data_IF_898268754495
#
_entry.id   IF_898268754495
#
_cell.length_a   1.000
_cell.length_b   1.000
_cell.length_c   1.000
_cell.angle_alpha   90.00
_cell.angle_beta   90.00
_cell.angle_gamma   90.00
#
_symmetry.space_group_name_H-M   'P 1'
#
loop_
_entity.id
_entity.type
_entity.pdbx_description
1 polymer ?
#
# COMPACT_ATOMS: atom_id res chain seq x y z
N UNK A 1 -12.91 33.90 21.43
CA UNK A 1 -13.18 33.80 19.59
C UNK A 1 -13.15 32.40 19.67
N UNK A 2 -14.52 31.97 19.40
CA UNK A 2 -14.47 30.56 18.72
C UNK A 2 -13.56 30.53 17.22
N UNK A 3 -12.33 29.41 17.49
CA UNK A 3 -11.70 28.95 16.43
C UNK A 3 -13.21 28.60 15.02
N UNK A 4 -12.63 29.26 13.67
CA UNK A 4 -13.54 28.28 13.04
C UNK A 4 -12.58 27.04 12.64
N UNK A 5 -13.28 25.78 12.59
CA UNK A 5 -13.19 24.68 12.06
C UNK A 5 -13.60 24.00 10.60
N UNK A 6 -12.51 23.62 9.99
CA UNK A 6 -12.62 23.37 8.84
C UNK A 6 -11.96 21.50 8.94
N UNK A 7 -12.97 20.85 8.26
CA UNK A 7 -12.43 19.27 8.38
C UNK A 7 -12.90 18.71 6.52
N UNK A 8 -12.05 17.73 6.17
CA UNK A 8 -11.48 17.38 4.82
C UNK A 8 -12.23 16.29 4.83
N UNK A 9 -12.61 15.85 4.22
CA UNK A 9 -12.63 14.18 3.89
C UNK A 9 -12.41 13.50 2.26
N UNK A 10 -11.10 12.92 2.64
CA UNK A 10 -10.47 12.22 1.67
C UNK A 10 -11.66 10.90 1.34
N UNK A 11 -11.75 10.56 0.26
CA UNK A 11 -11.84 9.23 -0.86
C UNK A 11 -11.05 8.48 -1.14
N UNK A 12 -11.77 6.72 -1.02
CA UNK A 12 -11.11 5.86 -0.99
C UNK A 12 -9.26 5.42 -0.89
N UNK A 13 -8.72 4.60 -1.54
CA UNK A 13 -7.71 4.15 -0.77
C UNK A 13 -6.42 5.49 -0.92
N UNK A 14 -6.63 6.67 -1.72
CA UNK A 14 -6.23 7.81 -1.63
C UNK A 14 -6.12 8.75 -1.22
N UNK A 15 -7.23 8.86 -0.46
CA UNK A 15 -8.28 9.98 0.63
C UNK A 15 -7.46 9.64 1.96
N UNK A 16 -7.79 7.86 2.56
CA UNK A 16 -6.95 7.65 3.47
C UNK A 16 -5.56 7.46 4.00
N UNK A 17 -4.96 7.15 2.62
CA UNK A 17 -3.37 7.56 3.08
C UNK A 17 -2.80 9.14 2.83
N UNK A 18 -3.69 9.85 2.64
CA UNK A 18 -3.29 11.18 2.34
C UNK A 18 -3.77 11.81 3.92
N UNK A 19 -4.99 11.60 4.51
CA UNK A 19 -5.04 11.54 6.04
C UNK A 19 -3.38 10.98 7.00
N UNK A 20 -3.44 10.05 6.37
CA UNK A 20 -2.56 9.17 7.70
C UNK A 20 -1.39 10.10 7.04
N UNK A 21 -0.24 10.31 6.23
CA UNK A 21 0.44 11.17 5.94
C UNK A 21 0.26 12.51 6.43
N UNK A 22 -0.80 13.34 6.04
CA UNK A 22 -0.91 14.47 6.76
C UNK A 22 -0.88 14.60 8.47
N UNK A 23 -1.58 13.27 9.34
CA UNK A 23 -1.33 13.61 11.01
C UNK A 23 -0.34 13.04 10.98
N UNK A 24 0.24 12.04 10.35
CA UNK A 24 2.49 11.78 10.25
C UNK A 24 3.12 12.84 10.68
N UNK A 25 2.63 13.75 9.50
CA UNK A 25 3.45 15.16 9.14
C UNK A 25 3.41 15.77 10.63
N UNK A 26 1.84 16.61 11.04
CA UNK A 26 1.64 17.48 12.00
C UNK A 26 2.13 16.84 13.43
N UNK A 27 2.30 15.14 14.08
CA UNK A 27 2.46 14.78 14.97
C UNK A 27 4.05 15.28 15.21
N UNK A 28 4.65 15.53 16.89
CA UNK A 28 5.72 15.77 17.15
C UNK A 28 6.29 14.56 17.11
N UNK A 29 5.71 13.30 17.08
CA UNK A 29 5.93 12.00 17.47
C UNK A 29 6.24 11.04 15.60
N UNK A 30 6.46 11.80 14.70
CA UNK A 30 6.19 11.61 13.23
C UNK A 30 6.59 10.11 13.16
N UNK A 31 8.03 9.88 13.76
CA UNK A 31 9.10 9.15 13.02
C UNK A 31 8.91 8.07 13.74
N UNK A 32 8.63 8.18 15.35
CA UNK A 32 8.19 7.08 16.31
C UNK A 32 6.39 6.44 15.94
N UNK A 33 5.80 7.24 15.32
CA UNK A 33 4.30 6.63 15.03
C UNK A 33 4.75 6.01 13.11
N UNK A 34 5.51 6.38 12.55
CA UNK A 34 5.85 5.71 11.08
C UNK A 34 6.47 3.90 11.63
N UNK A 35 7.15 4.30 12.12
CA UNK A 35 8.34 3.37 12.40
C UNK A 35 7.13 2.28 13.40
N UNK A 36 6.34 2.43 13.89
CA UNK A 36 5.65 1.29 14.41
C UNK A 36 4.30 1.07 13.69
N UNK A 37 3.64 2.04 12.93
CA UNK A 37 3.12 1.77 12.12
C UNK A 37 3.42 0.43 10.69
N UNK A 38 4.46 0.53 10.62
CA UNK A 38 5.67 -0.43 9.14
C UNK A 38 5.42 -1.31 10.17
N UNK A 39 5.85 -1.33 11.55
CA UNK A 39 6.00 -2.81 12.41
C UNK A 39 4.50 -3.67 12.97
N UNK A 40 3.68 -3.45 12.31
CA UNK A 40 2.11 -3.93 11.84
C UNK A 40 2.13 -4.42 11.04
N UNK A 41 3.33 -4.67 9.89
CA UNK A 41 2.99 -5.03 8.86
C UNK A 41 3.67 -6.73 8.90
N UNK A 42 2.99 -7.91 8.25
CA UNK A 42 3.14 -9.31 8.80
C UNK A 42 3.33 -9.68 7.41
N UNK A 43 4.22 -10.44 7.28
CA UNK A 43 5.95 -11.03 8.29
C UNK A 43 6.30 -9.35 8.47
N UNK A 44 6.93 -9.32 9.75
CA UNK A 44 7.39 -8.06 9.85
C UNK A 44 9.14 -7.80 9.31
N UNK A 45 8.75 -5.91 8.88
CA UNK A 45 9.52 -5.62 8.44
C UNK A 45 10.46 -5.42 9.22
N UNK A 46 11.84 -5.45 8.88
CA UNK A 46 13.45 -5.46 9.18
C UNK A 46 14.08 -4.23 9.67
N UNK A 47 12.73 -3.34 9.50
CA UNK A 47 13.25 -1.73 9.95
C UNK A 47 13.76 -1.29 10.72
N UNK A 48 14.95 -0.54 10.72
CA UNK A 48 15.82 0.16 11.33
C UNK A 48 14.80 1.21 12.38
N UNK A 49 15.08 1.28 13.85
CA UNK A 49 14.23 2.16 14.45
C UNK A 49 14.61 3.20 14.83
N UNK A 50 15.78 3.61 14.09
CA UNK A 50 16.56 5.33 14.58
C UNK A 50 15.75 6.04 13.23
N UNK A 51 15.05 6.39 12.51
CA UNK A 51 14.61 7.03 11.57
C UNK A 51 14.99 8.69 12.12
N UNK A 52 15.49 9.44 11.24
CA UNK A 52 16.06 10.93 11.47
C UNK A 52 15.40 11.94 10.40
N UNK A 53 15.14 11.25 9.35
CA UNK A 53 14.30 12.16 7.72
C UNK A 53 13.29 11.26 7.29
N UNK A 54 12.42 11.65 6.88
CA UNK A 54 11.14 11.03 6.18
C UNK A 54 10.77 11.82 4.70
N UNK A 55 11.03 11.08 4.12
CA UNK A 55 9.87 11.92 2.77
C UNK A 55 8.67 11.26 1.88
N UNK A 56 7.72 11.68 2.22
CA UNK A 56 6.51 10.75 1.30
C UNK A 56 6.30 11.20 0.05
N UNK A 57 5.88 10.49 -1.01
CA UNK A 57 5.33 10.80 -2.00
C UNK A 57 3.98 9.85 -2.44
N UNK A 58 3.35 10.66 -2.38
CA UNK A 58 1.73 10.65 -2.52
C UNK A 58 1.39 10.45 -4.63
N UNK A 59 0.76 9.21 -4.48
CA UNK A 59 0.53 8.81 -5.92
C UNK A 59 1.72 9.36 -6.95
N UNK A 60 2.92 8.89 -6.92
CA UNK A 60 4.36 8.58 -7.34
C UNK A 60 3.84 7.87 -8.96
N UNK A 61 3.45 8.50 -9.81
CA UNK A 61 3.84 8.08 -11.29
C UNK A 61 5.41 7.49 -11.17
N UNK A 62 5.79 6.73 -11.79
CA UNK A 62 6.80 6.20 -12.16
C UNK A 62 6.70 5.05 -14.02
N UNK A 63 5.97 5.81 -14.85
CA UNK A 63 5.88 5.87 -16.12
C UNK A 63 5.31 4.62 -16.29
N UNK A 64 6.06 3.61 -16.72
CA UNK A 64 5.73 2.06 -17.37
C UNK A 64 5.66 1.40 -15.95
N UNK A 65 6.15 2.11 -14.78
CA UNK A 65 6.32 0.84 -13.69
C UNK A 65 5.25 1.24 -12.62
N UNK A 66 4.00 1.77 -13.57
CA UNK A 66 2.64 2.27 -12.91
C UNK A 66 3.11 3.34 -11.69
N UNK A 67 1.92 3.33 -11.08
CA UNK A 67 1.57 4.42 -9.83
C UNK A 67 1.96 4.02 -8.67
N UNK A 68 2.67 4.32 -7.61
CA UNK A 68 2.54 3.82 -6.29
C UNK A 68 1.59 4.46 -5.30
N UNK A 69 0.88 4.02 -4.82
CA UNK A 69 -0.17 4.41 -4.14
C UNK A 69 0.41 5.48 -2.92
N UNK A 70 1.49 4.66 -2.16
CA UNK A 70 2.74 5.79 -1.40
C UNK A 70 4.03 5.17 -1.71
N UNK A 71 5.00 5.94 -1.11
CA UNK A 71 6.77 6.12 -1.09
C UNK A 71 6.86 6.96 -0.38
N UNK A 72 7.53 5.78 0.78
CA UNK A 72 8.05 6.17 1.94
C UNK A 72 9.57 6.52 1.71
N UNK A 73 10.42 7.52 1.92
CA UNK A 73 11.59 7.43 2.23
C UNK A 73 12.48 7.97 3.39
N UNK A 74 13.23 7.19 3.87
CA UNK A 74 13.61 7.60 5.08
C UNK A 74 15.51 7.23 5.54
N UNK A 75 15.57 8.32 6.00
CA UNK A 75 16.92 7.82 6.21
C UNK A 75 17.54 7.32 8.07
N UNK A 76 18.32 6.75 8.42
CA UNK A 76 19.11 5.99 10.00
C UNK A 76 19.88 7.05 10.17
N UNK A 77 20.15 6.99 11.63
CA UNK A 77 21.56 7.66 12.04
C UNK A 77 22.41 6.49 12.05
N UNK A 78 22.09 5.38 11.45
CA UNK A 78 23.52 4.91 11.27
C UNK A 78 23.92 4.86 10.29
N UNK A 79 25.20 5.19 10.12
CA UNK A 79 25.77 5.30 8.72
C UNK A 79 24.94 6.43 7.49
N UNK A 80 23.68 6.99 8.10
CA UNK A 80 23.09 7.94 6.67
C UNK A 80 22.15 7.17 5.75
N UNK A 81 22.38 5.47 6.08
CA UNK A 81 21.80 4.18 5.14
C UNK A 81 20.51 5.10 4.93
N UNK A 82 19.79 5.20 3.37
CA UNK A 82 18.64 5.26 3.12
C UNK A 82 17.75 3.94 2.60
N UNK A 83 16.28 4.09 2.94
CA UNK A 83 15.49 2.92 2.91
C UNK A 83 14.13 3.52 2.03
N UNK A 84 13.73 2.61 1.41
CA UNK A 84 12.58 2.78 0.74
C UNK A 84 11.63 1.88 1.33
N UNK A 85 10.15 2.26 0.81
CA UNK A 85 8.80 1.70 0.90
C UNK A 85 8.07 2.01 0.36
N UNK A 86 7.64 0.75 -0.91
CA UNK A 86 6.73 1.26 -1.40
C UNK A 86 5.46 0.19 -0.50
N UNK A 87 4.10 1.22 -0.46
CA UNK A 87 2.91 0.63 0.10
C UNK A 87 1.70 1.02 -1.15
N UNK A 88 1.09 -0.06 -1.42
CA UNK A 88 -0.02 -0.47 -2.74
C UNK A 88 -0.50 -0.82 -1.72
N UNK A 89 -2.46 0.10 -1.63
CA UNK A 89 -3.86 -0.13 -0.95
C UNK A 89 -4.83 -0.44 -1.53
N UNK A 90 -5.63 -1.11 -0.95
CA UNK A 90 -6.55 -1.67 -1.80
C UNK A 90 -7.71 -1.36 -0.20
N UNK A 91 -9.37 -0.90 -0.69
CA UNK A 91 -10.25 -0.76 0.03
C UNK A 91 -11.08 -2.03 -0.39
N UNK A 92 -11.96 -2.77 0.43
CA UNK A 92 -13.60 -3.37 0.18
C UNK A 92 -14.10 -3.23 -1.08
N UNK A 93 -14.25 -1.29 -1.25
CA UNK A 93 -15.25 -0.96 -1.93
C UNK A 93 -16.66 -1.58 -1.49
N UNK A 94 -17.85 -0.89 -2.28
CA UNK A 94 -19.22 -1.46 -2.41
C UNK A 94 -18.82 -3.63 -2.20
N UNK A 95 -17.85 -3.94 -2.53
CA UNK A 95 -18.14 -5.24 -2.35
C UNK A 95 -18.04 -5.95 -1.51
N UNK A 96 -19.15 -6.98 -1.19
CA UNK A 96 -19.58 -7.65 -0.17
C UNK A 96 -18.56 -8.24 0.30
N UNK A 97 -17.82 -8.70 -0.96
CA UNK A 97 -16.31 -9.98 -0.73
C UNK A 97 -15.24 -9.56 -1.67
N UNK A 98 -14.11 -9.27 -0.95
CA UNK A 98 -13.38 -9.10 -1.42
C UNK A 98 -12.44 -10.40 -0.23
N UNK A 99 -11.54 -11.08 -1.77
CA UNK A 99 -10.70 -11.83 -1.10
C UNK A 99 -9.08 -11.18 -1.49
N UNK A 100 -8.29 -11.50 -0.86
CA UNK A 100 -6.94 -11.37 -1.44
C UNK A 100 -6.79 -12.55 -2.33
N UNK A 101 -6.79 -13.83 -2.50
CA UNK A 101 -7.11 -14.90 -2.97
C UNK A 101 -7.79 -15.08 -4.39
N UNK A 102 -8.98 -14.23 -4.21
CA UNK A 102 -10.03 -14.24 -5.20
C UNK A 102 -9.91 -13.53 -6.04
N UNK A 103 -9.35 -11.81 -5.81
CA UNK A 103 -9.29 -10.50 -6.43
C UNK A 103 -8.34 -10.26 -6.43
N UNK A 104 -7.26 -10.81 -6.33
CA UNK A 104 -5.75 -10.53 -6.45
C UNK A 104 -4.83 -10.99 -7.11
N UNK A 105 -4.97 -12.59 -6.32
CA UNK A 105 -3.32 -13.60 -6.40
C UNK A 105 -3.93 -14.21 -7.87
N UNK A 106 -5.33 -14.44 -8.07
CA UNK A 106 -5.68 -15.05 -9.37
C UNK A 106 -5.58 -14.94 -10.35
N UNK A 107 -6.00 -13.12 -10.06
CA UNK A 107 -5.81 -12.05 -11.05
C UNK A 107 -4.29 -12.42 -11.85
N UNK A 108 -3.49 -11.88 -10.82
CA UNK A 108 -1.81 -11.98 -10.72
C UNK A 108 -1.34 -13.12 -11.64
N UNK A 109 -1.47 -14.73 -11.47
CA UNK A 109 -1.60 -15.67 -11.73
C UNK A 109 -1.81 -15.99 -13.34
N UNK A 110 -3.35 -15.50 -13.29
CA UNK A 110 -3.53 -15.80 -14.57
C UNK A 110 -2.47 -14.41 -15.27
N UNK A 111 -2.62 -13.47 -14.98
CA UNK A 111 -1.17 -12.84 -15.82
C UNK A 111 0.36 -13.19 -16.01
N UNK A 112 1.06 -14.14 -15.33
CA UNK A 112 1.65 -14.42 -15.28
C UNK A 112 1.95 -15.90 -16.26
N UNK A 113 1.00 -16.63 -16.44
CA UNK A 113 0.64 -17.95 -16.83
C UNK A 113 0.26 -17.25 -18.31
N UNK A 114 -0.39 -16.12 -18.51
CA UNK A 114 -0.54 -15.78 -19.60
C UNK A 114 0.85 -14.73 -20.58
N UNK A 115 1.92 -14.49 -19.81
CA UNK A 115 3.39 -13.86 -19.91
C UNK A 115 3.62 -15.08 -20.36
N UNK A 116 4.00 -15.95 -19.39
CA UNK A 116 4.50 -17.49 -19.92
C UNK A 116 4.20 -18.51 -21.19
N UNK A 117 3.06 -17.90 -21.74
CA UNK A 117 2.71 -18.09 -23.28
C UNK A 117 2.97 -17.58 -24.36
N UNK A 118 3.29 -18.34 -25.30
CA UNK A 118 3.81 -17.89 -26.36
C UNK A 118 2.83 -17.41 -27.30
N UNK A 119 1.35 -16.44 -26.76
CA UNK A 119 0.14 -16.29 -27.44
C UNK A 119 0.36 -14.70 -27.12
N UNK A 120 0.49 -13.92 -28.48
CA UNK A 120 0.26 -12.49 -29.40
C UNK A 120 -1.24 -12.07 -28.23
N UNK A 121 -1.74 -12.16 -27.23
CA UNK A 121 -2.98 -11.46 -26.99
C UNK A 121 -2.83 -10.54 -25.80
N UNK A 122 -1.89 -9.67 -25.96
CA UNK A 122 -1.37 -8.61 -25.43
C UNK A 122 -2.66 -7.58 -24.46
N UNK A 123 -3.99 -7.58 -25.32
CA UNK A 123 -4.85 -6.83 -25.34
C UNK A 123 -5.80 -6.61 -24.17
N UNK A 124 -5.66 -7.20 -23.09
CA UNK A 124 -6.63 -6.66 -21.95
C UNK A 124 -6.20 -7.32 -20.46
N UNK A 125 -5.23 -6.90 -20.13
CA UNK A 125 -4.65 -7.40 -18.76
C UNK A 125 -4.56 -6.13 -17.71
N UNK A 126 -5.76 -6.22 -16.70
CA UNK A 126 -5.97 -4.80 -15.49
C UNK A 126 -4.48 -4.68 -15.15
N UNK A 127 -4.40 -4.09 -14.96
CA UNK A 127 -2.53 -2.87 -14.86
C UNK A 127 -2.89 -2.94 -13.12
N UNK A 128 -4.27 -2.46 -12.65
CA UNK A 128 -4.93 -2.20 -10.85
C UNK A 128 -4.59 -3.17 -10.08
N UNK A 129 -4.12 -4.20 -10.73
CA UNK A 129 -3.95 -5.32 -9.37
C UNK A 129 -3.12 -4.75 -8.78
N UNK A 130 -3.12 -5.76 -7.47
CA UNK A 130 -2.26 -5.06 -6.46
C UNK A 130 -0.59 -5.94 -6.16
N UNK A 131 -1.01 -7.11 -6.59
CA UNK A 131 0.48 -7.67 -7.06
C UNK A 131 0.78 -7.54 -7.72
N UNK A 132 0.10 -6.89 -8.99
CA UNK A 132 0.73 -6.53 -10.10
C UNK A 132 1.61 -4.96 -10.07
N UNK A 133 1.13 -4.49 -9.34
CA UNK A 133 1.77 -2.81 -9.20
C UNK A 133 2.58 -3.07 -8.48
N UNK A 134 2.72 -4.05 -6.92
CA UNK A 134 3.89 -4.60 -6.52
C UNK A 134 5.72 -5.15 -7.02
N UNK A 135 4.73 -5.87 -8.17
CA UNK A 135 5.94 -6.24 -8.79
C UNK A 135 6.74 -4.89 -10.25
N UNK A 136 5.92 -4.48 -10.35
CA UNK A 136 6.25 -3.33 -11.14
C UNK A 136 7.24 -2.54 -10.03
N UNK A 137 7.01 -2.30 -8.87
CA UNK A 137 7.77 -1.73 -7.88
C UNK A 137 8.98 -2.49 -7.72
N UNK A 138 9.25 -3.70 -8.19
CA UNK A 138 10.11 -4.33 -7.19
C UNK A 138 11.12 -4.43 -9.24
N UNK A 139 10.87 -4.53 -10.00
CA UNK A 139 11.44 -4.25 -11.77
C UNK A 139 11.76 -3.26 -11.38
N UNK A 140 10.99 -2.14 -11.25
CA UNK A 140 11.82 -0.33 -11.06
C UNK A 140 12.62 -0.53 -10.23
N UNK A 141 13.36 -0.61 -9.21
CA UNK A 141 14.43 -1.33 -8.12
C UNK A 141 15.16 -1.82 -8.87
N UNK A 142 15.25 -3.25 -9.72
CA UNK A 142 16.27 -3.54 -9.84
C UNK A 142 16.82 -2.92 -11.19
N UNK A 143 16.06 -2.13 -12.23
CA UNK A 143 16.10 -1.56 -13.33
C UNK A 143 17.23 -0.48 -12.70
N UNK A 144 17.08 0.14 -11.76
CA UNK A 144 17.48 1.33 -11.13
C UNK A 144 18.82 0.90 -10.39
N UNK A 145 18.71 -0.22 -9.98
CA UNK A 145 20.08 -0.96 -9.53
C UNK A 145 21.30 -1.56 -10.60
N UNK A 146 20.81 -2.02 -11.20
CA UNK A 146 21.21 -2.77 -12.80
C UNK A 146 21.55 -1.83 -13.63
N UNK A 147 21.01 -0.55 -13.55
CA UNK A 147 21.31 0.18 -14.87
C UNK A 147 20.31 0.39 -15.68
N UNK A 148 20.40 0.85 -16.70
CA UNK A 148 19.30 0.65 -17.92
C UNK A 148 19.47 -0.24 -19.10
N UNK A 149 20.67 -0.94 -18.73
CA UNK A 149 21.04 -2.06 -19.72
C UNK A 149 20.44 -3.39 -19.27
N UNK A 150 20.22 -3.93 -17.87
CA UNK A 150 19.84 -5.02 -17.71
C UNK A 150 18.16 -5.33 -17.85
N UNK A 151 17.35 -4.41 -18.82
CA UNK A 151 15.65 -5.14 -18.85
C UNK A 151 15.54 -6.09 -19.29
N UNK A 152 15.05 -7.12 -18.35
CA UNK A 152 14.39 -8.10 -18.52
C UNK A 152 13.10 -7.90 -19.49
N UNK A 153 13.01 -7.93 -20.56
CA UNK A 153 11.84 -7.58 -21.38
C UNK A 153 10.57 -9.04 -20.26
N UNK A 154 9.80 -7.15 -19.80
CA UNK A 154 8.62 -8.03 -19.46
C UNK A 154 7.68 -7.88 -20.75
N UNK A 155 7.71 -9.01 -21.54
CA UNK A 155 7.03 -9.29 -22.71
C UNK A 155 5.65 -9.66 -22.06
N UNK A 156 4.55 -8.61 -22.14
CA UNK A 156 3.02 -8.52 -21.91
C UNK A 156 2.96 -7.79 -20.60
N UNK A 157 3.48 -6.91 -20.16
CA UNK A 157 3.08 -5.82 -19.31
C UNK A 157 3.17 -4.90 -20.07
N UNK A 158 2.38 -4.39 -20.68
CA UNK A 158 2.03 -2.88 -21.12
C UNK A 158 1.82 -3.05 -22.40
N UNK A 159 0.57 -1.71 -22.92
CA UNK A 159 0.85 -1.15 -24.13
C UNK A 159 1.54 -1.15 -25.51
N UNK A 160 2.57 -2.28 -25.40
CA UNK A 160 3.35 -1.84 -26.51
C UNK A 160 4.18 -2.97 -27.51
N UNK A 161 4.53 -2.70 -28.71
CA UNK A 161 4.83 -3.56 -29.68
C UNK A 161 5.99 -4.38 -29.09
N UNK A 162 5.92 -5.60 -30.10
CA UNK A 162 7.88 -6.34 -29.93
C UNK A 162 8.53 -5.30 -30.03
N UNK A 163 9.57 -5.94 -29.03
CA UNK A 163 11.16 -5.11 -28.85
C UNK A 163 11.22 -4.00 -28.28
N UNK A 164 9.85 -3.33 -27.61
CA UNK A 164 10.02 -1.87 -26.93
C UNK A 164 10.85 -2.66 -25.63
N UNK A 165 11.48 -1.50 -24.95
CA UNK A 165 12.28 -1.65 -23.57
C UNK A 165 11.21 -0.67 -22.73
N UNK A 166 11.32 -1.48 -21.29
CA UNK A 166 10.67 -0.73 -20.35
C UNK A 166 11.55 0.56 -19.86
N UNK A 167 10.71 1.83 -19.84
CA UNK A 167 11.61 3.08 -19.60
C UNK A 167 10.96 4.17 -18.49
N UNK A 168 11.42 4.36 -17.24
CA UNK A 168 10.82 5.81 -16.98
C UNK A 168 10.86 6.64 -17.40
N UNK A 169 10.90 7.05 -18.70
CA UNK A 169 10.57 8.21 -19.46
C UNK A 169 11.34 9.30 -19.29
N UNK A 170 10.76 10.11 -19.98
CA UNK A 170 11.69 11.68 -19.94
C UNK A 170 11.01 12.59 -19.15
N UNK A 171 9.96 12.24 -18.22
CA UNK A 171 9.07 13.26 -17.36
C UNK A 171 10.19 13.63 -15.85
N UNK A 172 10.22 14.95 -16.18
CA UNK A 172 11.47 15.43 -14.44
C UNK A 172 10.92 14.94 -13.31
N UNK A 173 9.47 15.16 -13.35
CA UNK A 173 9.12 14.79 -12.06
C UNK A 173 9.87 13.33 -11.82
N UNK A 174 9.06 12.27 -12.65
CA UNK A 174 9.71 10.87 -12.60
C UNK A 174 11.23 10.57 -12.69
N UNK A 175 12.03 11.40 -12.73
CA UNK A 175 13.53 11.43 -12.78
C UNK A 175 13.61 11.68 -11.43
N UNK A 176 13.23 12.68 -10.78
CA UNK A 176 13.62 13.62 -9.10
C UNK A 176 13.14 12.49 -8.28
N UNK A 177 12.00 11.87 -8.37
CA UNK A 177 11.63 10.77 -8.31
C UNK A 177 12.46 9.56 -7.95
N UNK A 178 13.02 9.21 -8.70
CA UNK A 178 14.04 7.73 -9.19
C UNK A 178 15.40 8.63 -8.50
N UNK A 179 15.74 9.58 -8.69
CA UNK A 179 17.03 10.44 -8.11
C UNK A 179 16.88 10.28 -6.48
N UNK A 180 15.42 10.09 -6.02
CA UNK A 180 15.62 10.06 -4.34
C UNK A 180 15.54 8.56 -3.85
N UNK A 181 15.24 7.61 -5.38
CA UNK A 181 14.75 6.53 -4.55
C UNK A 181 16.42 5.81 -4.75
N UNK A 182 17.50 6.40 -5.61
CA UNK A 182 18.98 5.89 -5.67
C UNK A 182 19.62 5.87 -5.10
N UNK A 183 19.24 7.12 -4.28
CA UNK A 183 19.75 7.75 -2.37
C UNK A 183 19.10 6.70 -1.33
N UNK A 184 18.05 6.03 -1.90
CA UNK A 184 17.97 5.17 -0.80
C UNK A 184 17.46 3.79 -0.84
N UNK A 185 18.16 2.42 -1.74
CA UNK A 185 18.36 1.75 -1.96
C UNK A 185 18.94 0.74 -0.58
N UNK A 186 19.54 1.68 0.60
CA UNK A 186 20.28 -0.07 1.23
C UNK A 186 19.06 -0.91 2.12
N UNK A 187 18.11 -0.35 1.79
CA UNK A 187 17.11 -1.55 2.07
C UNK A 187 15.85 -1.14 1.66
N UNK A 188 14.67 -2.12 0.77
CA UNK A 188 13.92 -1.72 -0.15
C UNK A 188 12.59 -2.58 0.33
N UNK A 189 11.44 -2.68 1.16
CA UNK A 189 10.51 -3.23 1.34
C UNK A 189 8.83 -2.35 0.40
N UNK A 190 8.45 -3.56 0.29
CA UNK A 190 7.01 -3.81 -0.38
C UNK A 190 5.84 -3.86 0.54
N UNK A 191 4.76 -3.49 0.58
CA UNK A 191 3.79 -3.77 1.85
C UNK A 191 2.32 -3.28 0.97
N UNK A 192 1.78 -4.82 1.19
CA UNK A 192 0.21 -4.39 0.68
C UNK A 192 -0.47 -4.19 1.72
N UNK A 193 -1.46 -3.64 1.05
CA UNK A 193 -2.08 -2.52 2.29
C UNK A 193 -3.48 -2.62 2.23
N UNK A 194 -4.46 -4.06 2.75
CA UNK A 194 -5.41 -4.71 2.49
C UNK A 194 -6.78 -4.13 3.32
N UNK A 195 -7.80 -4.59 2.76
CA UNK A 195 -9.50 -4.47 3.71
C UNK A 195 -9.14 -5.69 4.54
N UNK A 196 -8.79 -6.50 4.83
CA UNK A 196 -8.76 -7.91 5.47
C UNK A 196 -8.87 -7.59 7.16
N UNK A 197 -9.43 -8.95 7.71
CA UNK A 197 -8.88 -8.86 9.15
C UNK A 197 -7.53 -9.45 9.25
N UNK A 198 -6.98 -9.20 10.53
CA UNK A 198 -6.12 -9.94 10.55
C UNK A 198 -6.01 -11.47 11.08
N UNK A 199 -6.89 -12.19 11.26
CA UNK A 199 -6.93 -13.55 10.94
C UNK A 199 -7.36 -14.09 9.67
N UNK A 200 -8.44 -13.30 9.12
CA UNK A 200 -7.93 -13.79 7.30
C UNK A 200 -6.56 -13.66 6.76
N UNK A 201 -5.80 -12.29 7.43
CA UNK A 201 -4.59 -12.63 6.91
C UNK A 201 -3.56 -13.45 7.35
N UNK A 202 -3.93 -13.92 8.63
CA UNK A 202 -2.82 -15.05 9.15
C UNK A 202 -3.03 -16.38 8.29
N UNK A 203 -4.53 -16.92 8.21
CA UNK A 203 -4.79 -17.51 7.39
C UNK A 203 -4.22 -17.83 5.94
N UNK A 204 -4.06 -16.53 5.28
CA UNK A 204 -3.74 -16.30 3.76
C UNK A 204 -2.48 -16.98 3.76
N UNK A 205 -1.71 -15.86 4.42
CA UNK A 205 -0.09 -16.14 5.17
C UNK A 205 0.08 -17.69 5.70
N UNK A 206 -0.63 -18.65 5.43
CA UNK A 206 -0.21 -19.80 5.98
C UNK A 206 -0.59 -20.78 4.49
N UNK A 207 -1.34 -20.54 4.00
CA UNK A 207 -1.92 -21.38 2.85
C UNK A 207 -1.78 -20.90 1.25
N UNK A 208 -1.63 -19.59 1.05
CA UNK A 208 -1.56 -19.18 -0.24
C UNK A 208 -0.03 -18.65 -0.39
N UNK A 209 1.30 -18.49 0.06
CA UNK A 209 2.26 -18.12 -0.11
C UNK A 209 3.28 -18.46 -1.14
N UNK A 210 3.03 -19.72 -1.77
CA UNK A 210 3.84 -20.33 -2.27
C UNK A 210 3.85 -19.69 -3.78
N UNK A 211 2.91 -19.84 -3.95
CA UNK A 211 3.21 -19.13 -5.54
C UNK A 211 3.53 -17.59 -5.82
N UNK A 212 3.62 -16.73 -4.70
CA UNK A 212 3.90 -15.35 -4.44
C UNK A 212 5.39 -15.60 -4.75
N UNK A 213 5.83 -16.31 -3.36
CA UNK A 213 7.83 -16.67 -3.33
C UNK A 213 8.05 -16.93 -5.00
N UNK A 214 7.48 -18.06 -5.72
CA UNK A 214 8.26 -18.50 -6.92
C UNK A 214 7.95 -17.00 -8.58
N UNK A 215 7.18 -15.82 -7.85
CA UNK A 215 7.19 -15.33 -8.98
C UNK A 215 7.57 -13.63 -8.79
N UNK A 216 7.44 -13.29 -7.33
CA UNK A 216 8.11 -12.34 -6.87
C UNK A 216 9.60 -12.45 -6.04
N UNK A 217 9.97 -11.18 -6.43
CA UNK A 217 11.45 -11.08 -6.54
C UNK A 217 11.99 -10.62 -5.13
N UNK A 218 11.49 -10.00 -4.39
CA UNK A 218 11.53 -9.83 -2.66
C UNK A 218 10.11 -10.02 -1.72
N UNK A 219 10.28 -10.37 -1.02
CA UNK A 219 9.32 -10.39 -0.10
C UNK A 219 8.10 -9.37 -0.07
N UNK A 220 6.62 -9.58 0.61
CA UNK A 220 5.76 -8.73 0.46
C UNK A 220 5.55 -8.85 1.78
N UNK A 221 5.37 -7.53 2.40
CA UNK A 221 4.72 -7.35 3.78
C UNK A 221 3.24 -7.26 3.78
N UNK A 222 2.39 -7.58 4.76
CA UNK A 222 0.84 -6.55 4.40
C UNK A 222 0.65 -6.54 5.95
N UNK A 223 -0.30 -5.24 5.37
CA UNK A 223 -0.92 -4.19 6.24
C UNK A 223 -2.06 -4.09 6.03
N UNK A 224 -3.22 -4.16 7.53
CA UNK A 224 -4.50 -4.62 6.73
C UNK A 224 -4.73 -2.93 8.24
N UNK A 225 -5.82 -2.07 7.09
CA UNK A 225 -7.05 -1.17 7.42
C UNK A 225 -7.04 -1.45 8.79
N UNK A 226 -7.68 -2.19 9.42
CA UNK A 226 -8.55 -2.35 10.97
C UNK A 226 -6.84 -2.26 11.87
N UNK A 227 -5.54 -3.02 11.47
CA UNK A 227 -4.39 -2.83 12.60
C UNK A 227 -4.36 -0.88 12.38
N UNK A 228 -4.40 -0.29 11.04
CA UNK A 228 -4.02 1.36 11.22
C UNK A 228 -4.98 1.64 11.89
N UNK A 229 -6.12 1.49 12.18
CA UNK A 229 -7.40 1.88 13.01
C UNK A 229 -7.36 1.88 14.09
N UNK A 230 -6.95 0.69 14.45
CA UNK A 230 -6.89 0.38 16.17
C UNK A 230 -5.55 1.21 16.47
N UNK A 231 -4.85 1.46 15.90
CA UNK A 231 -3.15 2.01 16.25
C UNK A 231 -3.66 3.69 16.28
N UNK A 232 -4.50 4.22 15.10
CA UNK A 232 -4.89 5.26 15.13
C UNK A 232 -5.55 5.43 16.43
N UNK A 233 -6.87 5.05 16.76
CA UNK A 233 -7.10 4.79 17.97
C UNK A 233 -6.89 5.00 19.42
N UNK A 234 -5.68 3.97 19.60
CA UNK A 234 -4.84 4.30 20.68
C UNK A 234 -4.08 5.80 20.66
N UNK A 235 -3.72 6.87 19.58
CA UNK A 235 -3.10 8.06 19.53
C UNK A 235 -4.37 8.91 19.17
N UNK A 236 -5.38 9.09 19.24
CA UNK A 236 -6.33 9.62 18.54
C UNK A 236 -6.40 11.13 18.47
N UNK A 237 -5.37 12.15 19.21
CA UNK A 237 -4.80 13.01 19.07
C UNK A 237 -3.84 13.78 18.02
N UNK A 238 -3.11 12.55 17.83
CA UNK A 238 -1.93 12.17 16.50
C UNK A 238 -2.57 12.19 15.45
N UNK A 239 -3.98 11.36 15.25
CA UNK A 239 -4.21 11.10 13.74
C UNK A 239 -6.07 11.45 14.17
N UNK A 240 -5.97 12.28 14.11
CA UNK A 240 -7.76 13.33 13.76
C UNK A 240 -8.41 13.08 12.41
N UNK A 241 -7.30 13.68 11.67
CA UNK A 241 -7.85 13.60 10.24
C UNK A 241 -7.98 12.02 9.33
N UNK A 242 -7.06 10.98 9.96
CA UNK A 242 -7.02 9.53 9.88
C UNK A 242 -8.74 8.95 10.45
N UNK A 243 -8.48 9.40 11.57
CA UNK A 243 -10.10 8.55 12.37
C UNK A 243 -11.26 9.06 11.87
N UNK A 244 -11.50 10.56 11.44
CA UNK A 244 -12.21 11.16 10.55
C UNK A 244 -12.41 10.49 9.60
N UNK A 245 -11.74 10.07 8.64
CA UNK A 245 -11.35 9.52 7.30
C UNK A 245 -12.24 7.98 7.58
N UNK A 246 -11.45 7.24 8.59
CA UNK A 246 -12.31 6.01 8.72
C UNK A 246 -13.71 5.97 8.93
N UNK A 247 -14.28 7.23 10.42
CA UNK A 247 -15.54 7.09 10.14
C UNK A 247 -16.94 7.76 8.97
N UNK A 248 -16.17 8.33 8.06
CA UNK A 248 -16.27 9.15 6.76
C UNK A 248 -16.34 7.44 5.84
N UNK A 249 -15.63 7.30 5.68
CA UNK A 249 -15.41 5.89 4.06
C UNK A 249 -15.61 4.35 4.92
N UNK A 250 -16.46 4.23 6.20
CA UNK A 250 -16.27 2.85 6.82
C UNK A 250 -17.00 1.53 6.28
N UNK A 251 -18.19 2.08 5.62
CA UNK A 251 -18.22 1.18 4.49
C UNK A 251 -17.49 0.74 3.50
N UNK A 252 -16.64 1.12 3.11
CA UNK A 252 -15.83 1.16 1.70
C UNK A 252 -14.22 0.86 2.24
N UNK A 253 -14.02 1.02 3.70
CA UNK A 253 -12.27 0.38 3.53
C UNK A 253 -12.45 -0.89 4.14
N UNK A 254 -13.01 -1.44 5.00
CA UNK A 254 -13.68 -2.26 6.31
C UNK A 254 -14.40 -3.73 5.08
N UNK A 255 -14.36 -4.90 5.39
CA UNK A 255 -15.37 -5.67 4.81
C UNK A 255 -16.13 -5.31 5.93
N UNK A 256 -17.61 -6.17 5.14
CA UNK A 256 -18.50 -6.11 5.92
C UNK A 256 -18.80 -7.25 7.05
N UNK A 257 -18.45 -7.00 8.10
CA UNK A 257 -18.65 -7.82 9.47
C UNK A 257 -17.59 -6.59 10.04
N UNK A 258 -16.24 -6.04 9.90
CA UNK A 258 -15.77 -5.38 10.53
C UNK A 258 -16.33 -3.78 11.16
N UNK A 259 -16.60 -3.68 10.48
CA UNK A 259 -17.91 -2.04 11.16
C UNK A 259 -19.23 -2.24 11.70
N UNK A 260 -19.16 -3.50 12.26
CA UNK A 260 -20.03 -3.70 13.48
C UNK A 260 -19.29 -3.41 14.80
N UNK A 261 -18.24 -4.09 15.02
CA UNK A 261 -17.11 -3.47 16.12
C UNK A 261 -16.89 -2.06 16.24
N UNK A 262 -17.03 -1.16 15.32
CA UNK A 262 -16.61 0.08 14.95
C UNK A 262 -18.19 1.06 15.37
N UNK A 263 -18.95 1.10 15.47
CA UNK A 263 -19.86 1.63 15.86
C UNK A 263 -20.24 2.51 17.42
N UNK A 264 -19.99 3.07 17.90
CA UNK A 264 -20.46 3.44 19.73
C UNK A 264 -21.80 2.77 20.20
N UNK A 265 -22.12 1.89 21.24
CA UNK A 265 -22.83 1.22 20.93
C UNK A 265 -24.35 1.92 20.83
N UNK A 266 -24.87 1.66 19.38
CA UNK A 266 -26.74 1.65 19.73
C UNK A 266 -27.16 1.01 20.76
N UNK A 267 -27.52 1.89 21.90
CA UNK A 267 -28.39 1.38 23.23
C UNK A 267 -29.47 0.74 22.64
N UNK A 268 -30.07 -0.85 22.54
CA UNK A 268 -31.34 -1.44 22.67
C UNK A 268 -31.87 -0.47 23.58
N UNK A 269 -33.19 0.37 22.94
CA UNK A 269 -33.77 0.67 23.94
C UNK A 269 -34.78 -0.49 23.97
N UNK A 270 -34.64 -1.46 25.37
CA UNK A 270 -35.72 -2.02 25.84
C UNK A 270 -36.56 -1.28 26.01
N UNK A 271 -38.33 -1.83 25.11
CA UNK A 271 -39.29 -1.28 25.35
C UNK A 271 -39.32 -2.51 26.69
N UNK A 272 -39.77 -2.22 27.74
CA UNK A 272 -40.75 -2.41 28.60
C UNK A 272 -42.01 -2.29 28.10
N UNK A 273 -42.66 -3.31 27.92
CA UNK A 273 -44.24 -3.17 27.60
C UNK A 273 -44.66 -3.45 29.36
N UNK A 274 -45.21 -3.08 30.23
CA UNK A 274 -45.85 -3.31 31.28
C UNK A 274 -47.01 -3.48 30.63
N UNK A 275 -47.85 -4.69 30.85
CA UNK A 275 -48.97 -4.52 31.39
C UNK A 275 -49.72 -5.76 30.91
#
# INVERSE_FOLDING_TARGET
>A
MAKASTIIHGYSERGMLNAIVHDLQRSDRCTQHLSRLLQLSKPDLQIPRNLISVEYLIEQSFSEFGSADLVVFFDTADNRKGYTVFVEAKVACHQKKWSIKTNELVKFQKKIDFLNSDTDASKRICNSDLFTQLFFKQLMVETVQKGENSHERLRGFGKEKEGSRISLGNNPVVKKAVERLEKHLDGVFYIALIPASEIELDSYLRSDLKVLKNTLREPISYLTWESISAFCKENPSDFPLTLNGFEYNGTQIFLNGVTASLRPGSKKQQQETGE
#
